data_IF_793379630452
#
_entry.id   IF_793379630452
#
_cell.length_a   1.000
_cell.length_b   1.000
_cell.length_c   1.000
_cell.angle_alpha   90.00
_cell.angle_beta   90.00
_cell.angle_gamma   90.00
#
_symmetry.space_group_name_H-M   'P 1'
#
loop_
_entity.id
_entity.type
_entity.pdbx_description
1 polymer ?
#
# COMPACT_ATOMS: atom_id res chain seq x y z
N UNK A 1 -8.14 -0.33 11.84
CA UNK A 1 -6.66 -0.67 10.82
C UNK A 1 -7.29 -0.59 9.56
N UNK A 2 -7.12 1.07 9.11
CA UNK A 2 -6.56 0.99 7.46
C UNK A 2 -5.33 0.49 6.65
N UNK A 3 -5.72 -0.49 5.44
CA UNK A 3 -4.79 -1.03 4.71
C UNK A 3 -4.62 -0.44 3.41
N UNK A 4 -3.29 -0.03 2.67
CA UNK A 4 -3.01 0.61 1.64
C UNK A 4 -2.39 0.05 1.05
N UNK A 5 -3.32 -0.48 -0.08
CA UNK A 5 -3.45 -1.21 -2.04
C UNK A 5 -2.60 -0.50 -2.67
N UNK A 6 -1.34 -1.15 -3.34
CA UNK A 6 -0.25 -0.24 -4.13
C UNK A 6 -0.56 -1.77 -5.10
N UNK A 7 -1.02 -1.74 -6.13
CA UNK A 7 -0.69 -2.46 -7.16
C UNK A 7 0.96 -2.31 -7.95
N UNK A 8 1.18 -1.17 -7.72
CA UNK A 8 2.59 -0.66 -8.32
C UNK A 8 3.92 -1.45 -7.70
N UNK A 9 4.29 -2.46 -8.39
CA UNK A 9 5.60 -3.10 -7.64
C UNK A 9 6.66 -2.73 -7.58
N UNK A 10 7.20 -1.60 -8.31
CA UNK A 10 8.07 -0.38 -7.82
C UNK A 10 7.89 0.20 -6.39
N UNK A 11 6.80 0.56 -6.49
CA UNK A 11 6.27 1.44 -5.51
C UNK A 11 6.29 0.52 -4.35
N UNK A 12 5.98 -0.28 -4.26
CA UNK A 12 5.65 -1.37 -3.24
C UNK A 12 7.34 -2.17 -2.19
N UNK A 13 8.10 -2.19 -3.64
CA UNK A 13 9.64 -2.60 -3.82
C UNK A 13 10.43 -1.01 -2.61
N UNK A 14 9.98 -0.21 -3.10
CA UNK A 14 10.82 1.20 -2.68
C UNK A 14 9.91 0.91 -0.87
N UNK A 15 8.70 1.30 -0.57
CA UNK A 15 8.24 1.02 0.69
C UNK A 15 9.14 -0.12 1.33
N UNK A 16 8.93 -1.41 0.82
CA UNK A 16 10.06 -2.24 1.36
C UNK A 16 11.05 -2.27 1.68
N UNK A 17 11.88 -1.29 1.09
CA UNK A 17 13.29 -0.72 1.11
C UNK A 17 13.54 -0.12 2.26
N UNK A 18 12.50 0.78 2.33
CA UNK A 18 12.53 1.77 3.53
C UNK A 18 11.92 1.07 5.26
N UNK A 19 11.63 0.00 5.14
CA UNK A 19 11.93 -0.85 6.11
C UNK A 19 10.01 -1.13 6.35
N UNK A 20 8.80 -0.76 5.51
CA UNK A 20 7.54 -0.83 5.98
C UNK A 20 6.62 -2.42 5.30
N UNK A 21 6.20 -2.67 6.34
CA UNK A 21 5.66 -3.83 6.97
C UNK A 21 4.47 -4.22 5.40
N UNK A 22 5.27 -5.13 4.60
CA UNK A 22 4.10 -4.88 3.33
C UNK A 22 3.58 -6.74 3.50
N UNK A 23 2.15 -7.11 2.80
CA UNK A 23 1.71 -7.68 2.63
C UNK A 23 1.51 -8.38 1.18
N UNK A 24 2.08 -9.33 0.41
CA UNK A 24 2.04 -9.41 -0.87
C UNK A 24 0.71 -10.46 -1.08
N UNK A 25 -0.44 -9.95 -1.64
CA UNK A 25 -1.50 -10.61 -1.74
C UNK A 25 -1.89 -10.45 -3.62
N UNK A 26 -2.29 -12.15 -3.91
CA UNK A 26 -2.78 -12.20 -5.56
C UNK A 26 -4.62 -12.32 -5.05
N UNK A 27 -4.62 -11.40 -6.09
CA UNK A 27 -6.24 -11.20 -6.10
C UNK A 27 -6.90 -11.20 -7.53
N UNK A 28 -7.31 -11.87 -8.03
CA UNK A 28 -7.97 -12.02 -9.37
C UNK A 28 -6.85 -11.90 -10.70
N UNK A 29 -5.59 -13.13 -10.55
CA UNK A 29 -4.34 -13.05 -11.03
C UNK A 29 -3.13 -11.41 -11.41
N UNK A 30 -3.86 -10.35 -10.42
CA UNK A 30 -3.24 -9.36 -10.17
C UNK A 30 -2.22 -9.54 -8.75
N UNK A 31 -1.14 -8.85 -8.40
CA UNK A 31 0.02 -8.95 -7.48
C UNK A 31 -0.77 -7.52 -7.20
N UNK A 32 -1.01 -7.70 -5.59
CA UNK A 32 -1.41 -6.24 -4.74
C UNK A 32 -0.65 -6.18 -3.70
N UNK A 33 0.00 -5.24 -2.82
CA UNK A 33 0.63 -5.13 -2.11
C UNK A 33 0.09 -4.07 -1.10
N UNK A 34 0.08 -4.84 0.27
CA UNK A 34 -0.94 -4.52 1.46
C UNK A 34 0.37 -4.04 2.51
N UNK A 35 -0.03 -2.49 2.76
CA UNK A 35 0.49 -1.79 3.98
C UNK A 35 -0.40 -1.28 4.88
N UNK A 36 0.16 -1.48 5.90
CA UNK A 36 -0.41 -0.99 7.03
C UNK A 36 -0.44 0.50 7.21
N UNK A 37 -1.77 0.93 7.39
CA UNK A 37 -1.30 2.68 7.40
C UNK A 37 -0.70 2.80 8.70
N UNK A 38 0.14 3.56 8.20
CA UNK A 38 1.44 4.62 9.56
C UNK A 38 1.55 5.52 9.32
N UNK A 39 2.01 6.66 9.79
CA UNK A 39 1.73 8.28 9.84
C UNK A 39 3.29 8.52 8.83
N UNK A 40 4.07 7.85 9.15
CA UNK A 40 5.29 7.92 8.48
C UNK A 40 4.91 7.35 6.86
N UNK A 41 4.36 5.81 6.64
CA UNK A 41 3.75 5.37 5.56
C UNK A 41 3.01 6.35 4.58
N UNK A 42 1.94 7.17 5.29
CA UNK A 42 1.26 8.04 4.58
C UNK A 42 2.19 9.47 4.20
N UNK A 43 2.72 9.91 5.05
CA UNK A 43 4.29 11.08 4.69
C UNK A 43 4.85 11.14 3.39
N UNK A 44 5.37 9.50 3.13
CA UNK A 44 6.26 9.09 2.06
C UNK A 44 4.97 8.75 0.72
N UNK A 45 3.98 8.25 0.87
CA UNK A 45 3.11 8.52 0.01
C UNK A 45 2.32 9.70 -0.48
N UNK A 46 2.48 10.74 0.36
CA UNK A 46 1.77 12.43 -0.03
C UNK A 46 2.69 13.09 -0.76
N UNK A 47 4.45 12.43 -0.29
CA UNK A 47 5.36 12.99 -1.40
C UNK A 47 5.93 12.38 -2.27
N UNK A 48 5.84 11.20 -2.53
CA UNK A 48 6.36 10.55 -4.03
C UNK A 48 5.44 9.62 -4.76
N UNK A 49 4.14 9.63 -4.40
CA UNK A 49 3.09 9.24 -5.01
C UNK A 49 1.87 10.09 -5.51
N UNK A 50 1.18 9.78 -6.40
CA UNK A 50 0.45 10.36 -7.06
C UNK A 50 -1.13 9.66 -6.10
N UNK A 51 -1.85 10.09 -5.89
CA UNK A 51 -3.44 10.01 -5.51
C UNK A 51 -4.14 8.41 -6.08
N UNK A 52 -3.78 8.51 -7.18
CA UNK A 52 -4.11 7.46 -7.97
C UNK A 52 -3.40 5.91 -7.66
N UNK A 53 -1.84 5.88 -7.43
CA UNK A 53 -1.39 5.26 -7.48
C UNK A 53 -0.97 4.38 -6.16
N UNK A 54 -2.65 4.62 -5.54
CA UNK A 54 -2.66 3.68 -3.84
C UNK A 54 -4.29 4.07 -3.85
N UNK A 55 -4.81 3.34 -3.14
CA UNK A 55 -6.15 3.36 -2.66
C UNK A 55 -6.10 2.66 -0.98
N UNK A 56 -6.66 3.20 -0.17
CA UNK A 56 -7.30 2.77 0.69
C UNK A 56 -8.32 1.64 0.71
N UNK A 57 -7.86 0.23 1.65
CA UNK A 57 -9.10 -0.51 1.84
C UNK A 57 -9.29 -0.28 3.14
N UNK A 58 -11.07 0.04 3.62
CA UNK A 58 -11.63 0.46 5.19
C UNK A 58 -11.78 -1.19 5.20
N UNK A 59 -11.16 -2.26 5.63
CA UNK A 59 -12.63 -3.31 6.39
C UNK A 59 -13.92 -2.61 6.93
N UNK A 60 -14.42 -2.04 5.91
CA UNK A 60 -15.64 -2.12 5.94
C UNK A 60 -16.71 -3.27 6.09
N UNK A 61 -16.54 -4.22 7.64
CA UNK A 61 -17.49 -4.79 8.37
C UNK A 61 -19.10 -4.19 7.67
N UNK A 62 -19.47 -5.08 6.48
CA UNK A 62 -20.88 -4.49 6.48
C UNK A 62 -21.68 -5.87 7.48
#
# INVERSE_FOLDING_TARGET
MKIINIIDKKKADYLKSLGFKCIQSNIDNRIIFQFIEEPKLIQELNSNFEESSYFYTQNMNF
#
